data_IF_282081599337
#
_entry.id   IF_282081599337
#
_cell.length_a   1.000
_cell.length_b   1.000
_cell.length_c   1.000
_cell.angle_alpha   90.00
_cell.angle_beta   90.00
_cell.angle_gamma   90.00
#
_symmetry.space_group_name_H-M   'P 1'
#
loop_
_entity.id
_entity.type
_entity.pdbx_description
1 polymer ?
#
# COMPACT_ATOMS: atom_id res chain seq x y z
N UNK A 1 -9.68 9.11 0.44
CA UNK A 1 -9.87 8.14 0.37
C UNK A 1 -8.99 7.85 -0.14
N UNK A 2 -8.24 6.85 -0.69
CA UNK A 2 -7.32 6.04 -1.70
C UNK A 2 -7.74 4.72 -1.85
N UNK A 3 -8.45 4.10 -3.28
CA UNK A 3 -8.97 3.07 -3.15
C UNK A 3 -7.67 2.03 -3.16
N UNK A 4 -8.65 1.29 -3.12
CA UNK A 4 -7.43 -0.54 -3.06
C UNK A 4 -7.42 -1.11 -3.88
N UNK A 5 -6.63 -1.80 -4.60
CA UNK A 5 -6.41 -2.24 -5.60
C UNK A 5 -7.15 -3.13 -6.22
N UNK A 6 -7.62 -4.03 -5.38
CA UNK A 6 -8.38 -5.05 -5.58
C UNK A 6 -9.78 -4.23 -5.78
N UNK A 7 -10.60 -3.41 -5.51
CA UNK A 7 -11.38 -2.15 -5.44
C UNK A 7 -11.05 -1.57 -6.89
N UNK A 8 -10.24 -1.17 -7.15
CA UNK A 8 -9.80 -0.76 -8.62
C UNK A 8 -10.23 -1.76 -9.51
N UNK A 9 -9.62 -2.70 -9.42
CA UNK A 9 -9.55 -4.42 -10.09
C UNK A 9 -11.58 -4.65 -10.30
N UNK A 10 -12.35 -4.91 -9.36
CA UNK A 10 -13.54 -4.91 -9.22
C UNK A 10 -14.27 -3.94 -10.26
N UNK A 11 -13.88 -2.75 -10.06
CA UNK A 11 -14.48 -1.51 -10.94
C UNK A 11 -14.20 -1.83 -12.42
N UNK A 12 -12.69 -1.69 -12.77
CA UNK A 12 -12.76 -2.46 -14.02
C UNK A 12 -13.18 -3.43 -14.81
N UNK A 13 -13.60 -4.44 -14.24
CA UNK A 13 -14.50 -5.76 -14.67
C UNK A 13 -15.89 -5.47 -14.71
N UNK A 14 -16.17 -4.98 -13.66
CA UNK A 14 -17.82 -4.37 -13.98
C UNK A 14 -17.83 -3.14 -14.69
N UNK A 15 -17.21 -2.61 -15.28
CA UNK A 15 -17.23 -1.28 -16.27
C UNK A 15 -16.91 -2.30 -17.91
N UNK A 16 -15.97 -3.24 -17.38
CA UNK A 16 -15.73 -3.93 -19.02
C UNK A 16 -17.38 -5.16 -19.21
N UNK A 17 -18.38 -5.35 -18.32
CA UNK A 17 -19.36 -6.11 -18.61
C UNK A 17 -20.34 -5.30 -18.95
N UNK A 18 -20.58 -3.92 -18.69
CA UNK A 18 -21.42 -3.13 -18.81
C UNK A 18 -21.49 -2.74 -20.41
N UNK A 19 -19.75 -2.74 -20.72
CA UNK A 19 -19.32 -2.08 -22.24
C UNK A 19 -20.03 -3.67 -22.90
N UNK A 20 -19.98 -4.81 -22.96
CA UNK A 20 -19.98 -6.00 -23.27
C UNK A 20 -21.26 -6.16 -23.50
N UNK A 21 -22.07 -5.85 -22.40
CA UNK A 21 -24.06 -6.13 -22.16
C UNK A 21 -24.72 -4.84 -22.76
N UNK A 22 -24.11 -3.63 -23.06
CA UNK A 22 -25.07 -2.42 -23.94
C UNK A 22 -25.08 -2.61 -25.33
N UNK A 23 -25.98 -2.50 -25.71
CA UNK A 23 -26.84 -2.20 -26.96
C UNK A 23 -26.56 -0.60 -27.67
N UNK A 24 -26.34 0.05 -26.70
CA UNK A 24 -26.11 1.62 -26.76
C UNK A 24 -24.62 2.39 -27.09
N UNK A 25 -24.08 2.63 -28.31
CA UNK A 25 -22.90 2.62 -28.65
C UNK A 25 -22.12 3.91 -27.53
N UNK A 26 -22.49 4.82 -27.26
CA UNK A 26 -22.39 5.76 -25.98
C UNK A 26 -22.16 5.08 -24.79
N UNK A 27 -22.68 4.35 -24.26
CA UNK A 27 -22.75 3.36 -22.96
C UNK A 27 -21.77 2.71 -23.27
N UNK A 28 -21.16 1.80 -24.28
CA UNK A 28 -20.09 1.14 -24.40
C UNK A 28 -18.97 2.04 -24.24
N UNK A 29 -18.76 3.39 -25.17
CA UNK A 29 -17.58 3.79 -25.28
C UNK A 29 -17.34 4.52 -24.00
N UNK A 30 -18.18 5.18 -23.10
CA UNK A 30 -18.08 5.44 -21.99
C UNK A 30 -17.43 4.37 -20.77
N UNK A 31 -18.29 3.47 -20.83
CA UNK A 31 -18.06 1.88 -20.05
C UNK A 31 -16.60 1.66 -20.07
N UNK A 32 -15.99 1.43 -21.37
CA UNK A 32 -14.63 1.09 -22.05
C UNK A 32 -13.47 2.14 -21.23
N UNK A 33 -14.07 3.51 -21.58
CA UNK A 33 -13.13 4.57 -21.09
C UNK A 33 -12.72 4.66 -19.59
N UNK A 34 -13.60 4.34 -18.34
CA UNK A 34 -14.23 3.98 -17.20
C UNK A 34 -13.22 2.70 -16.84
N UNK A 35 -13.46 1.33 -17.81
CA UNK A 35 -12.49 1.01 -17.35
C UNK A 35 -10.82 0.51 -17.34
N UNK A 36 -10.46 1.52 -18.40
CA UNK A 36 -9.42 1.54 -18.66
C UNK A 36 -8.98 2.80 -17.80
N UNK A 37 -9.79 3.68 -17.05
CA UNK A 37 -8.92 4.91 -16.18
C UNK A 37 -9.36 4.29 -14.89
N UNK A 38 -9.83 2.81 -14.66
CA UNK A 38 -9.85 2.04 -13.45
C UNK A 38 -8.59 0.94 -13.51
N UNK A 39 -8.19 -0.03 -14.55
CA UNK A 39 -7.58 -0.56 -14.31
C UNK A 39 -6.05 0.18 -14.32
N UNK A 40 -5.42 1.71 -14.76
CA UNK A 40 -4.61 2.56 -14.27
C UNK A 40 -4.47 2.86 -13.00
N UNK A 41 -5.68 3.23 -12.36
CA UNK A 41 -5.99 3.35 -10.72
C UNK A 41 -5.04 2.07 -10.26
N UNK A 42 -5.77 1.14 -10.00
CA UNK A 42 -5.48 -0.36 -9.99
C UNK A 42 -3.84 -0.40 -10.04
N UNK A 43 -3.12 -0.45 -11.01
CA UNK A 43 -1.68 -0.72 -11.00
C UNK A 43 -1.44 0.57 -10.21
N UNK A 44 -1.89 1.82 -10.13
CA UNK A 44 -1.03 2.86 -9.28
C UNK A 44 -1.43 2.40 -7.00
N UNK A 45 -2.76 1.91 -7.05
CA UNK A 45 -2.81 1.04 -5.79
C UNK A 45 -1.74 -0.19 -5.48
N UNK A 46 -1.85 -1.19 -6.45
CA UNK A 46 -0.80 -2.16 -6.06
C UNK A 46 0.43 -1.95 -5.94
N UNK A 47 1.07 -0.73 -6.64
CA UNK A 47 2.43 0.13 -6.36
C UNK A 47 2.75 0.71 -4.94
N UNK A 48 1.59 1.58 -4.79
CA UNK A 48 1.24 1.80 -3.46
C UNK A 48 1.21 0.50 -1.98
N UNK A 49 0.20 -0.04 -2.19
CA UNK A 49 0.25 -1.23 -1.35
C UNK A 49 1.74 -2.29 -0.96
N UNK A 50 2.26 -2.24 -2.30
CA UNK A 50 3.65 -3.05 -2.47
C UNK A 50 4.71 -2.09 -1.92
N UNK A 51 4.88 -1.00 -1.72
CA UNK A 51 5.48 -0.03 -1.19
C UNK A 51 5.30 -0.21 0.80
N UNK A 52 3.44 -0.14 1.06
CA UNK A 52 3.50 -0.19 2.11
C UNK A 52 3.86 -1.53 2.72
N UNK A 53 3.78 -2.65 2.09
CA UNK A 53 3.90 -4.27 2.87
C UNK A 53 5.38 -4.24 2.75
N UNK A 54 6.58 -3.60 2.03
CA UNK A 54 8.31 -3.61 2.03
C UNK A 54 8.36 -2.64 3.17
N UNK A 55 7.71 -0.92 3.75
CA UNK A 55 7.78 -0.76 4.98
C UNK A 55 7.25 -1.09 6.17
N UNK A 56 6.71 -2.00 6.11
CA UNK A 56 5.87 -2.94 7.42
C UNK A 56 7.08 -3.96 7.75
N UNK A 57 7.45 -4.67 6.53
CA UNK A 57 8.33 -5.64 6.92
C UNK A 57 10.01 -4.86 6.94
N UNK A 58 10.31 -3.85 6.74
CA UNK A 58 11.47 -3.15 7.27
C UNK A 58 11.16 -2.62 8.63
N UNK A 59 10.34 -2.47 8.39
CA UNK A 59 9.98 -1.88 10.38
C UNK A 59 9.78 -2.79 11.30
N UNK A 60 9.62 -4.12 10.85
CA UNK A 60 9.25 -5.35 11.73
C UNK A 60 11.11 -6.14 12.25
N UNK A 61 11.92 -5.87 11.18
CA UNK A 61 13.16 -5.93 11.46
C UNK A 61 14.15 -4.70 12.47
N UNK A 62 13.55 -3.49 12.59
CA UNK A 62 14.32 -2.53 13.79
C UNK A 62 13.58 -2.26 14.77
N UNK A 63 13.15 -3.64 15.78
CA UNK A 63 12.34 -3.66 16.94
C UNK A 63 13.36 -4.31 17.88
N UNK A 64 14.53 -4.64 17.77
CA UNK A 64 15.46 -4.60 18.40
C UNK A 64 16.49 -3.21 18.35
N UNK A 65 16.29 -2.16 19.42
CA UNK A 65 17.49 -1.08 19.04
C UNK A 65 18.76 -1.67 20.20
N UNK A 66 19.79 -1.66 19.58
CA UNK A 66 21.16 -2.39 20.77
C UNK A 66 20.42 -1.51 22.34
N UNK A 67 20.31 -1.63 22.83
CA UNK A 67 20.51 -1.03 24.59
C UNK A 67 21.50 -0.50 24.80
N UNK A 68 21.18 1.13 25.01
CA UNK A 68 21.74 1.81 24.88
C UNK A 68 22.68 1.50 26.24
N UNK A 69 23.39 1.46 26.28
CA UNK A 69 24.42 1.22 27.34
C UNK A 69 25.46 2.87 27.72
N UNK A 70 24.03 3.30 28.99
CA UNK A 70 24.68 4.75 29.54
C UNK A 70 25.89 3.83 30.05
N UNK A 71 26.98 4.63 29.95
CA UNK A 71 28.29 3.98 30.75
C UNK A 71 28.01 5.10 31.35
N UNK A 72 27.83 5.14 33.09
CA UNK A 72 27.17 5.91 34.14
C UNK A 72 28.84 5.46 34.41
N UNK A 73 29.76 6.51 34.72
CA UNK A 73 31.21 6.85 35.32
C UNK A 73 30.96 6.77 36.82
N UNK A 74 30.12 7.05 37.20
CA UNK A 74 30.14 7.18 38.96
C UNK A 74 29.86 5.78 39.36
N UNK A 75 29.90 4.41 38.73
CA UNK A 75 30.08 3.34 39.84
C UNK A 75 31.19 2.49 40.16
N UNK A 76 32.39 3.21 39.65
CA UNK A 76 34.04 3.03 39.98
C UNK A 76 33.97 3.57 41.44
N UNK A 77 33.90 4.36 42.06
CA UNK A 77 34.37 5.02 43.38
C UNK A 77 33.42 4.34 44.63
N UNK A 78 32.44 3.35 44.36
CA UNK A 78 31.94 3.02 45.56
C UNK A 78 32.53 1.94 46.31
N UNK A 79 34.13 1.16 45.74
CA UNK A 79 34.47 0.07 45.89
C UNK A 79 35.89 0.21 46.76
N UNK A 80 35.97 1.48 47.40
CA UNK A 80 37.29 1.74 47.88
C UNK A 80 36.56 2.32 49.63
N UNK A 81 36.01 1.65 50.30
CA UNK A 81 35.88 1.84 51.27
C UNK A 81 36.49 0.28 51.79
#
# INVERSE_FOLDING_TARGET
MQPSSILCRAQEARQNALAAGSDLANVRTVATFAAAAWAKEATYAEKREERMRKRAAGQAIDVNPPARQDHHPDRDFAAMR
#
